data_IF_101606671635
#
_entry.id   IF_101606671635
#
_cell.length_a   1.000
_cell.length_b   1.000
_cell.length_c   1.000
_cell.angle_alpha   90.00
_cell.angle_beta   90.00
_cell.angle_gamma   90.00
#
_symmetry.space_group_name_H-M   'P 1'
#
loop_
_entity.id
_entity.type
_entity.pdbx_description
1 polymer ?
#
# COMPACT_ATOMS: atom_id res chain seq x y z
N UNK A 1 -14.27 6.07 -14.95
CA UNK A 1 -13.69 6.75 -13.62
C UNK A 1 -13.00 8.27 -14.55
N UNK A 2 -12.21 7.72 -15.67
CA UNK A 2 -11.01 8.65 -15.84
C UNK A 2 -11.63 9.09 -17.63
N UNK A 3 -11.62 10.36 -17.88
CA UNK A 3 -11.84 10.93 -19.57
C UNK A 3 -11.07 10.10 -20.18
N UNK A 4 -11.37 9.49 -21.04
CA UNK A 4 -10.47 8.81 -22.15
C UNK A 4 -10.13 9.92 -22.84
N UNK A 5 -10.31 11.13 -23.18
CA UNK A 5 -9.02 12.47 -23.86
C UNK A 5 -8.51 13.12 -23.22
N UNK A 6 -8.27 13.12 -21.50
CA UNK A 6 -7.24 13.20 -20.67
C UNK A 6 -6.13 12.13 -20.28
N UNK A 7 -6.58 10.81 -19.97
CA UNK A 7 -5.53 9.45 -20.31
C UNK A 7 -4.88 9.73 -21.80
N UNK A 8 -5.64 10.13 -22.98
CA UNK A 8 -4.44 10.23 -24.20
C UNK A 8 -3.62 11.65 -23.70
N UNK A 9 -4.23 12.44 -23.41
CA UNK A 9 -3.26 13.50 -22.96
C UNK A 9 -2.28 13.34 -21.85
N UNK A 10 -2.76 12.63 -21.03
CA UNK A 10 -1.44 11.79 -20.32
C UNK A 10 -0.07 10.88 -20.75
N UNK A 11 -1.19 10.06 -21.30
CA UNK A 11 0.09 9.32 -22.10
C UNK A 11 1.11 9.80 -23.13
N UNK A 12 0.50 11.22 -24.18
CA UNK A 12 1.56 11.78 -24.78
C UNK A 12 2.42 12.87 -23.91
N UNK A 13 1.72 13.37 -22.57
CA UNK A 13 2.84 13.79 -21.48
C UNK A 13 3.50 13.20 -21.17
N UNK A 14 3.29 11.64 -20.76
CA UNK A 14 4.71 11.08 -20.25
C UNK A 14 5.38 10.56 -21.40
N UNK A 15 5.10 10.08 -22.34
CA UNK A 15 5.97 9.86 -23.70
C UNK A 15 7.18 10.93 -23.76
N UNK A 16 6.30 12.23 -23.93
CA UNK A 16 7.40 13.29 -24.28
C UNK A 16 8.48 13.82 -22.89
N UNK A 17 7.84 13.60 -21.80
CA UNK A 17 8.80 13.11 -20.34
C UNK A 17 10.04 12.30 -20.52
N UNK A 18 9.65 11.18 -20.70
CA UNK A 18 10.27 10.13 -21.00
C UNK A 18 11.74 10.66 -22.07
N UNK A 19 11.25 11.03 -23.29
CA UNK A 19 12.10 11.11 -24.30
C UNK A 19 12.48 12.41 -24.27
N UNK A 20 12.50 13.36 -23.51
CA UNK A 20 12.95 14.72 -22.99
C UNK A 20 13.78 14.58 -21.63
N UNK A 21 13.15 14.55 -20.57
CA UNK A 21 13.21 15.22 -19.17
C UNK A 21 14.32 13.82 -18.52
N UNK A 22 13.55 12.44 -18.59
CA UNK A 22 14.31 11.73 -18.40
C UNK A 22 15.36 11.37 -19.01
N UNK A 23 15.72 10.97 -19.88
CA UNK A 23 16.38 10.59 -21.09
C UNK A 23 17.61 11.57 -20.94
N UNK A 24 17.53 12.98 -20.72
CA UNK A 24 18.77 13.76 -20.02
C UNK A 24 19.29 13.65 -18.98
N UNK A 25 18.39 12.82 -17.99
CA UNK A 25 18.63 12.81 -16.71
C UNK A 25 19.46 11.49 -16.91
N UNK A 26 18.98 10.59 -17.28
CA UNK A 26 19.74 9.19 -17.66
C UNK A 26 20.89 8.68 -18.29
N UNK A 27 21.34 10.23 -19.04
CA UNK A 27 22.54 9.96 -19.75
C UNK A 27 23.64 10.57 -19.21
N UNK A 28 22.96 10.97 -18.38
CA UNK A 28 24.10 11.99 -17.46
C UNK A 28 24.28 11.23 -16.13
N UNK A 29 22.83 10.69 -15.48
CA UNK A 29 23.02 9.79 -14.45
C UNK A 29 22.28 8.76 -14.72
N UNK A 30 22.63 7.73 -14.81
CA UNK A 30 22.26 6.08 -14.90
C UNK A 30 21.60 5.77 -13.48
N UNK A 31 21.03 5.27 -13.57
CA UNK A 31 19.75 4.30 -12.22
C UNK A 31 21.04 3.43 -11.47
N UNK A 32 20.32 3.50 -10.24
CA UNK A 32 21.22 2.24 -9.54
C UNK A 32 21.25 0.68 -9.79
N UNK A 33 20.30 0.40 -10.62
CA UNK A 33 19.71 -1.02 -10.73
C UNK A 33 19.18 -0.84 -12.50
N UNK A 34 19.28 -1.80 -13.11
CA UNK A 34 18.38 -1.72 -14.14
C UNK A 34 16.94 -1.96 -14.51
N UNK A 35 16.66 -2.54 -13.23
CA UNK A 35 15.32 -2.99 -12.86
C UNK A 35 15.49 -3.15 -11.24
N UNK A 36 14.08 -2.17 -10.92
CA UNK A 36 14.06 -2.28 -9.48
C UNK A 36 12.30 -3.46 -8.89
N UNK A 37 12.75 -4.03 -8.22
CA UNK A 37 12.01 -5.47 -8.06
C UNK A 37 11.45 -5.24 -6.40
N UNK A 38 10.46 -5.63 -5.99
CA UNK A 38 9.84 -6.09 -4.69
C UNK A 38 10.76 -7.00 -4.06
N UNK A 39 10.43 -7.43 -2.57
CA UNK A 39 11.06 -8.82 -2.21
C UNK A 39 10.06 -9.89 -2.79
N UNK A 40 8.65 -9.50 -2.91
CA UNK A 40 8.58 -11.02 -4.06
C UNK A 40 8.66 -10.84 -5.43
N UNK A 41 9.45 -10.24 -6.02
CA UNK A 41 10.29 -10.46 -7.55
C UNK A 41 9.00 -9.72 -8.18
N UNK A 42 8.12 -8.84 -7.88
CA UNK A 42 7.54 -7.91 -8.67
C UNK A 42 8.15 -6.74 -9.31
N UNK A 43 8.11 -6.53 -10.58
CA UNK A 43 9.01 -5.52 -11.25
C UNK A 43 8.25 -4.12 -10.77
N UNK A 44 8.92 -2.96 -10.41
CA UNK A 44 8.20 -1.66 -9.77
C UNK A 44 8.64 -0.53 -11.23
N UNK A 45 7.57 0.13 -11.39
CA UNK A 45 7.57 1.08 -12.91
C UNK A 45 8.65 1.92 -11.94
N UNK A 46 8.87 2.96 -13.07
CA UNK A 46 9.82 4.49 -12.36
C UNK A 46 8.29 5.11 -11.87
N UNK A 47 7.53 5.39 -12.54
CA UNK A 47 6.75 6.45 -12.18
C UNK A 47 4.74 5.43 -12.68
N UNK A 48 4.17 5.53 -11.73
CA UNK A 48 2.65 5.28 -11.69
C UNK A 48 1.80 6.08 -11.87
N UNK A 49 0.90 5.92 -12.70
CA UNK A 49 -0.26 6.88 -13.18
C UNK A 49 -1.39 6.59 -13.22
N UNK A 50 -2.53 7.38 -13.74
CA UNK A 50 -3.58 6.72 -13.85
C UNK A 50 -4.39 5.56 -15.07
N UNK A 51 -3.17 5.98 -16.16
CA UNK A 51 -2.74 4.82 -16.86
C UNK A 51 -3.02 3.94 -16.87
N UNK A 52 -1.94 3.60 -15.57
CA UNK A 52 -1.99 1.95 -15.07
C UNK A 52 -3.10 1.66 -14.27
N UNK A 53 -4.05 2.28 -13.79
CA UNK A 53 -5.32 1.58 -12.99
C UNK A 53 -6.65 2.09 -14.37
N UNK A 54 -5.99 2.20 -15.50
CA UNK A 54 -7.28 3.18 -16.45
C UNK A 54 -8.42 1.90 -16.63
N UNK A 55 -8.31 0.81 -17.02
CA UNK A 55 -8.66 -0.62 -16.83
C UNK A 55 -9.93 -0.94 -15.46
N UNK A 56 -9.70 -0.25 -14.31
CA UNK A 56 -9.77 -0.88 -12.71
C UNK A 56 -11.27 -0.57 -12.60
N UNK A 57 -12.24 -1.30 -12.47
CA UNK A 57 -13.25 -1.17 -12.14
C UNK A 57 -13.63 -0.99 -10.92
N UNK A 58 -13.66 0.66 -10.46
CA UNK A 58 -14.02 0.85 -9.41
C UNK A 58 -14.56 0.64 -7.90
N UNK A 59 -15.49 0.47 -8.87
CA UNK A 59 -17.01 0.05 -7.74
C UNK A 59 -16.92 -1.95 -7.42
N UNK A 60 -16.41 -2.54 -8.59
CA UNK A 60 -16.37 -4.09 -8.67
C UNK A 60 -14.87 -4.47 -7.44
N UNK A 61 -14.11 -3.60 -7.80
CA UNK A 61 -12.61 -3.98 -7.41
C UNK A 61 -12.01 -3.46 -6.32
N UNK A 62 -12.52 -1.71 -5.81
CA UNK A 62 -12.34 -1.08 -4.76
C UNK A 62 -13.51 -1.44 -3.60
N UNK A 63 -14.78 -1.14 -4.09
CA UNK A 63 -15.95 -1.31 -3.30
C UNK A 63 -16.31 -0.13 -2.18
N UNK A 64 -16.99 -0.30 -1.34
CA UNK A 64 -16.88 0.42 0.02
C UNK A 64 -16.48 -0.46 1.04
N UNK A 65 -16.23 0.31 2.52
CA UNK A 65 -15.71 -0.72 3.46
C UNK A 65 -16.46 -1.08 3.57
N UNK A 66 -16.48 -2.34 4.41
CA UNK A 66 -18.08 -3.15 5.22
C UNK A 66 -18.44 -3.89 4.25
N UNK A 67 -18.21 -3.80 2.78
CA UNK A 67 -19.13 -4.51 1.87
C UNK A 67 -18.05 -4.89 0.86
N UNK A 68 -18.37 -6.56 0.42
CA UNK A 68 -17.36 -7.28 -0.68
C UNK A 68 -17.05 -6.08 -1.64
N UNK A 69 -15.90 -6.42 -2.33
CA UNK A 69 -15.13 -7.30 -2.50
C UNK A 69 -13.95 -6.82 -1.05
N UNK A 70 -14.36 -5.92 0.23
CA UNK A 70 -13.40 -6.04 1.15
C UNK A 70 -12.21 -5.25 1.19
N UNK A 71 -11.80 -4.83 -0.32
CA UNK A 71 -10.56 -4.43 -0.53
C UNK A 71 -10.40 -2.95 0.30
N UNK A 72 -11.10 -2.33 0.82
CA UNK A 72 -10.87 -1.04 1.59
C UNK A 72 -11.18 -1.32 3.37
N UNK A 73 -11.35 -2.45 3.75
CA UNK A 73 -11.65 -3.06 4.87
C UNK A 73 -12.69 -3.71 5.11
N UNK A 74 -13.02 -4.69 6.24
CA UNK A 74 -13.60 -5.51 6.43
C UNK A 74 -15.10 -4.91 7.30
N UNK A 75 -14.92 -3.64 7.93
CA UNK A 75 -15.71 -2.58 8.52
C UNK A 75 -15.88 -1.50 8.47
N UNK A 76 -17.93 -1.03 7.98
CA UNK A 76 -17.68 0.35 7.35
C UNK A 76 -16.90 1.71 8.20
N UNK A 77 -17.00 1.65 9.23
CA UNK A 77 -16.35 2.86 9.94
C UNK A 77 -14.69 2.49 9.98
N UNK A 78 -14.48 1.58 10.20
CA UNK A 78 -12.87 0.98 10.44
C UNK A 78 -12.57 1.24 11.67
N UNK A 79 -11.46 1.95 11.92
CA UNK A 79 -10.75 2.69 12.92
C UNK A 79 -11.16 3.97 13.61
N UNK A 80 -11.90 4.66 12.77
CA UNK A 80 -12.68 6.00 13.22
C UNK A 80 -13.85 4.89 14.19
N UNK A 81 -14.34 3.87 13.94
CA UNK A 81 -15.17 3.52 15.12
C UNK A 81 -14.31 2.51 16.50
N UNK A 82 -13.64 2.15 15.89
CA UNK A 82 -12.73 0.68 16.76
C UNK A 82 -11.05 0.63 16.71
N UNK A 83 -10.46 1.28 17.11
CA UNK A 83 -8.53 0.92 16.60
C UNK A 83 -8.42 -0.28 16.49
N UNK A 84 -7.40 -0.93 16.00
CA UNK A 84 -7.03 -1.99 15.86
C UNK A 84 -6.47 -2.81 17.24
N UNK A 85 -6.48 -4.19 18.04
CA UNK A 85 -5.99 -4.43 18.60
C UNK A 85 -4.67 -4.50 18.79
N UNK A 86 -4.02 -3.73 19.72
CA UNK A 86 -2.60 -4.04 20.34
C UNK A 86 -2.73 -5.28 21.19
N UNK A 87 -1.74 -5.86 20.11
CA UNK A 87 -1.61 -7.33 20.41
C UNK A 87 0.19 -7.30 20.63
N UNK A 88 0.16 -7.58 22.16
CA UNK A 88 2.36 -7.80 22.22
C UNK A 88 2.37 -8.97 22.07
N UNK A 89 3.16 -10.10 21.87
CA UNK A 89 3.35 -11.00 22.25
C UNK A 89 4.16 -11.26 23.26
N UNK A 90 4.09 -12.27 24.23
CA UNK A 90 4.67 -12.36 25.12
C UNK A 90 4.60 -13.77 25.63
N UNK A 91 5.87 -14.39 26.09
CA UNK A 91 6.08 -15.64 26.33
C UNK A 91 7.59 -15.88 26.77
N UNK A 92 7.97 -16.59 28.35
CA UNK A 92 9.30 -16.76 28.35
C UNK A 92 9.00 -17.60 29.91
N UNK A 93 9.95 -18.77 29.93
CA UNK A 93 10.10 -19.12 31.33
C UNK A 93 8.91 -19.79 31.64
N UNK A 94 8.49 -19.46 33.47
CA UNK A 94 7.43 -20.29 33.29
C UNK A 94 6.12 -20.05 33.47
N UNK A 95 5.07 -20.78 33.46
CA UNK A 95 3.61 -20.35 33.35
C UNK A 95 3.21 -18.70 34.32
N UNK A 96 4.01 -18.80 35.20
CA UNK A 96 3.64 -17.82 36.40
C UNK A 96 4.62 -16.18 36.00
N UNK A 97 5.76 -16.98 35.18
CA UNK A 97 6.39 -15.43 34.77
C UNK A 97 5.75 -14.77 33.69
N UNK A 98 5.00 -15.73 32.62
CA UNK A 98 4.38 -15.42 31.76
C UNK A 98 3.36 -14.85 32.09
N UNK A 99 2.59 -15.44 33.22
CA UNK A 99 1.04 -14.60 33.35
C UNK A 99 1.31 -13.36 33.76
N UNK A 100 2.65 -12.88 34.73
CA UNK A 100 2.86 -11.47 35.31
C UNK A 100 3.55 -10.61 34.21
N UNK A 101 3.86 -10.89 32.75
CA UNK A 101 4.14 -10.06 31.80
C UNK A 101 2.75 -10.10 31.12
N UNK A 102 1.75 -11.15 31.20
CA UNK A 102 0.72 -10.99 30.39
C UNK A 102 0.30 -9.74 31.50
N UNK A 103 -0.08 -9.38 32.61
CA UNK A 103 -0.89 -8.65 33.28
C UNK A 103 0.26 -7.15 33.40
N UNK A 104 1.22 -7.12 33.46
CA UNK A 104 1.96 -5.91 33.24
C UNK A 104 1.76 -4.92 31.48
N UNK A 105 1.75 -5.95 30.67
CA UNK A 105 1.03 -5.54 29.22
C UNK A 105 0.03 -5.03 29.42
N UNK A 106 -1.05 -5.53 30.19
CA UNK A 106 -2.49 -5.14 30.12
C UNK A 106 -2.93 -3.76 30.89
N UNK A 107 -1.94 -3.74 31.90
CA UNK A 107 -1.85 -2.16 32.17
C UNK A 107 -1.24 -0.96 31.79
N UNK A 108 -0.15 -1.70 30.85
CA UNK A 108 0.13 -0.46 30.02
C UNK A 108 -0.62 -0.33 28.79
N UNK A 109 -1.77 -0.89 28.48
CA UNK A 109 -2.65 -0.45 27.27
C UNK A 109 -2.56 -1.63 26.17
N UNK A 110 -2.05 -2.90 26.49
CA UNK A 110 -2.01 -3.67 25.72
C UNK A 110 -3.86 -4.19 25.57
N UNK A 111 -4.28 -4.78 24.62
CA UNK A 111 -5.73 -5.10 24.47
C UNK A 111 -5.95 -6.49 24.07
N UNK A 112 -5.03 -7.29 23.68
CA UNK A 112 -5.20 -8.50 23.24
C UNK A 112 -3.71 -9.35 23.95
#
# INVERSE_FOLDING_TARGET
MYDKQKLAELAENKDKWEETTLHKTLSRFPERKEQFITTSSEPIKRLYTPLDVADLDYQQHLGMPGEYPYTRGVHASMYRGRPWTTRMFAGFGTAEETNARYKYLLEQGNMG
#
